data_IF_689583047992
#
_entry.id   IF_689583047992
#
_cell.length_a   1.000
_cell.length_b   1.000
_cell.length_c   1.000
_cell.angle_alpha   90.00
_cell.angle_beta   90.00
_cell.angle_gamma   90.00
#
_symmetry.space_group_name_H-M   'P 1'
#
loop_
_entity.id
_entity.type
_entity.pdbx_description
1 polymer ?
#
# COMPACT_ATOMS: atom_id res chain seq x y z
N UNK A 1 0.10 -26.58 0.19
CA UNK A 1 0.96 -27.36 0.67
C UNK A 1 0.59 -26.43 2.11
N UNK A 2 1.08 -27.41 3.19
CA UNK A 2 0.68 -26.37 4.85
C UNK A 2 1.66 -25.16 4.85
N UNK A 3 1.07 -24.65 5.99
CA UNK A 3 1.67 -23.08 6.05
C UNK A 3 2.92 -23.40 6.42
N UNK A 4 2.49 -24.28 7.42
CA UNK A 4 4.15 -25.21 8.29
C UNK A 4 5.35 -25.36 7.21
N UNK A 5 4.78 -26.10 6.08
CA UNK A 5 5.71 -26.47 5.50
C UNK A 5 6.79 -25.50 4.88
N UNK A 6 6.21 -24.38 4.37
CA UNK A 6 6.38 -23.72 3.50
C UNK A 6 7.08 -22.81 4.15
N UNK A 7 6.50 -22.52 6.02
CA UNK A 7 7.71 -21.54 6.39
C UNK A 7 8.96 -22.37 6.94
N UNK A 8 9.05 -23.54 7.18
CA UNK A 8 10.31 -24.17 7.69
C UNK A 8 11.16 -24.35 6.12
N UNK A 9 10.75 -24.55 4.93
CA UNK A 9 11.59 -24.32 3.92
C UNK A 9 12.12 -23.11 3.56
N UNK A 10 11.68 -21.97 4.12
CA UNK A 10 12.08 -20.30 4.72
C UNK A 10 12.73 -20.11 4.99
N UNK A 11 13.18 -20.89 6.41
CA UNK A 11 13.61 -20.78 7.45
C UNK A 11 15.42 -21.18 7.31
N UNK A 12 14.90 -22.41 6.29
CA UNK A 12 16.49 -22.98 5.90
C UNK A 12 17.06 -22.30 4.39
N UNK A 13 16.14 -21.47 3.81
CA UNK A 13 16.67 -20.89 2.97
C UNK A 13 17.49 -19.44 3.53
N UNK A 14 16.81 -19.27 4.47
CA UNK A 14 17.65 -18.44 5.11
C UNK A 14 18.67 -18.29 5.69
N UNK A 15 18.79 -19.67 6.58
CA UNK A 15 19.80 -20.16 7.15
C UNK A 15 21.40 -20.35 6.22
N UNK A 16 21.31 -19.83 5.48
CA UNK A 16 22.53 -20.05 4.31
C UNK A 16 23.45 -18.91 4.25
N UNK A 17 22.39 -17.68 5.09
CA UNK A 17 23.47 -16.51 5.08
C UNK A 17 23.88 -16.15 6.27
N UNK A 18 25.19 -16.14 6.22
CA UNK A 18 26.41 -15.77 7.36
C UNK A 18 25.89 -14.74 8.47
N UNK A 19 24.54 -14.69 8.99
CA UNK A 19 24.24 -13.81 9.51
C UNK A 19 23.99 -13.85 11.15
N UNK A 20 25.51 -13.82 12.02
CA UNK A 20 25.09 -14.58 13.18
C UNK A 20 24.55 -13.89 14.27
N UNK A 21 23.16 -13.17 13.88
CA UNK A 21 22.58 -12.21 14.97
C UNK A 21 21.37 -12.72 14.61
N UNK A 22 20.64 -13.58 12.97
CA UNK A 22 19.83 -13.99 13.22
C UNK A 22 18.92 -15.40 14.10
N UNK A 23 17.35 -15.15 14.53
CA UNK A 23 17.25 -16.58 15.10
C UNK A 23 17.33 -17.81 14.30
N UNK A 24 17.29 -18.76 14.58
CA UNK A 24 17.29 -20.35 14.23
C UNK A 24 16.35 -20.15 13.09
N UNK A 25 14.73 -19.62 13.85
CA UNK A 25 13.54 -19.44 13.23
C UNK A 25 13.22 -18.52 12.81
N UNK A 26 13.14 -17.62 11.69
CA UNK A 26 13.22 -16.22 11.71
C UNK A 26 11.80 -16.01 11.13
N UNK A 27 10.84 -17.15 10.49
CA UNK A 27 9.52 -17.51 10.00
C UNK A 27 8.73 -17.94 11.21
N UNK A 28 7.63 -17.31 11.67
CA UNK A 28 7.22 -18.34 12.90
C UNK A 28 5.15 -18.26 12.71
N UNK A 29 4.94 -19.04 12.31
CA UNK A 29 3.36 -19.19 12.86
C UNK A 29 2.78 -18.64 14.16
N UNK A 30 1.89 -17.97 14.50
CA UNK A 30 1.52 -17.44 15.74
C UNK A 30 0.32 -16.79 15.51
N UNK A 31 -0.75 -17.68 16.53
CA UNK A 31 -2.49 -17.41 16.50
C UNK A 31 -2.88 -16.84 15.31
N UNK A 32 -2.74 -17.66 14.04
CA UNK A 32 -3.14 -17.93 12.57
C UNK A 32 -2.75 -16.70 11.81
N UNK A 33 -1.43 -15.73 12.10
CA UNK A 33 -0.74 -14.94 11.25
C UNK A 33 1.03 -15.49 11.63
N UNK A 34 1.45 -14.97 10.39
CA UNK A 34 3.05 -15.31 10.19
C UNK A 34 3.78 -13.94 10.79
N UNK A 35 4.86 -14.59 11.43
CA UNK A 35 5.44 -13.19 12.40
C UNK A 35 6.93 -13.61 11.64
N UNK A 36 8.33 -12.44 11.34
CA UNK A 36 9.15 -12.30 10.62
C UNK A 36 9.88 -12.13 12.03
N UNK A 37 11.12 -12.64 12.29
CA UNK A 37 12.01 -11.85 13.39
C UNK A 37 13.58 -11.77 12.87
N UNK A 38 13.92 -10.55 13.28
CA UNK A 38 15.15 -9.20 13.01
C UNK A 38 15.74 -9.47 13.56
N UNK A 39 16.56 -10.21 14.62
CA UNK A 39 17.40 -9.64 15.40
C UNK A 39 16.66 -9.68 16.62
N UNK A 40 16.19 -9.07 17.71
CA UNK A 40 15.36 -8.39 18.22
C UNK A 40 13.49 -8.13 18.07
N UNK A 41 14.12 -7.80 16.87
CA UNK A 41 12.89 -7.31 16.43
C UNK A 41 11.93 -8.28 15.73
N UNK A 42 9.97 -8.09 16.22
CA UNK A 42 9.21 -9.09 15.88
C UNK A 42 8.64 -8.17 14.78
N UNK A 43 8.49 -8.32 13.09
CA UNK A 43 7.57 -7.70 12.26
C UNK A 43 6.43 -8.75 11.92
N UNK A 44 5.49 -7.69 11.60
CA UNK A 44 3.76 -7.93 11.09
C UNK A 44 3.65 -7.30 10.18
N UNK A 45 2.21 -7.63 9.47
CA UNK A 45 2.16 -7.22 8.42
C UNK A 45 0.46 -6.41 8.78
N UNK A 46 0.65 -4.85 8.37
CA UNK A 46 -0.96 -4.64 7.90
C UNK A 46 -1.18 -4.43 6.45
N UNK A 47 -2.17 -4.24 6.62
CA UNK A 47 -2.80 -4.15 4.70
C UNK A 47 -4.02 -3.43 4.88
N UNK A 48 -3.87 -1.99 3.57
CA UNK A 48 -4.63 -1.09 3.39
C UNK A 48 -4.92 -1.58 2.21
N UNK A 49 -6.49 -1.52 1.92
CA UNK A 49 -7.02 -1.42 0.42
C UNK A 49 -6.75 -0.74 -0.55
N UNK A 50 -6.62 -0.71 -2.00
CA UNK A 50 -6.06 -0.81 -2.92
C UNK A 50 -7.90 -0.68 -4.23
N UNK A 51 -8.24 0.69 -4.42
CA UNK A 51 -9.41 0.42 -4.30
C UNK A 51 -9.57 1.35 -6.06
N UNK A 52 -9.82 0.44 -7.05
CA UNK A 52 -10.52 1.18 -8.10
C UNK A 52 -11.77 1.95 -8.14
N UNK A 53 -11.41 3.44 -8.43
CA UNK A 53 -12.43 4.24 -8.41
C UNK A 53 -13.14 4.86 -9.50
N UNK A 54 -14.75 4.57 -9.64
CA UNK A 54 -15.34 5.29 -10.58
C UNK A 54 -16.65 5.84 -10.16
N UNK A 55 -17.72 6.27 -11.38
CA UNK A 55 -18.47 6.75 -10.31
C UNK A 55 -19.79 6.01 -10.55
N UNK A 56 -19.67 4.65 -11.25
CA UNK A 56 -20.48 3.46 -10.95
C UNK A 56 -19.77 2.92 -9.59
N UNK A 57 -19.16 3.04 -8.56
CA UNK A 57 -18.77 2.00 -7.63
C UNK A 57 -17.24 2.29 -7.04
N UNK A 58 -17.03 1.85 -6.27
CA UNK A 58 -15.54 1.39 -6.31
C UNK A 58 -15.59 -0.23 -5.61
N UNK A 59 -14.61 -0.43 -5.83
CA UNK A 59 -13.73 -2.24 -5.92
C UNK A 59 -12.35 -2.03 -5.63
N UNK A 60 -12.37 -2.88 -4.57
CA UNK A 60 -10.98 -3.49 -3.55
C UNK A 60 -10.33 -4.42 -4.97
N UNK A 61 -9.02 -3.89 -5.32
CA UNK A 61 -8.26 -4.59 -6.44
C UNK A 61 -6.86 -5.46 -5.87
N UNK A 62 -6.75 -5.19 -4.44
CA UNK A 62 -5.63 -5.58 -4.20
C UNK A 62 -5.52 -4.53 -2.36
N UNK A 63 -4.22 -5.31 -1.99
CA UNK A 63 -3.79 -4.22 -0.83
C UNK A 63 -2.30 -4.33 -0.65
N UNK A 64 -1.98 -2.44 -0.41
CA UNK A 64 -0.89 -2.65 -0.05
C UNK A 64 -0.19 -2.86 1.18
N UNK A 65 0.87 -3.90 1.01
CA UNK A 65 1.37 -4.42 2.15
C UNK A 65 2.31 -2.91 3.43
N UNK A 66 2.42 -3.16 4.64
CA UNK A 66 3.07 -2.33 5.05
C UNK A 66 3.42 -2.82 6.70
N UNK A 67 5.13 -3.53 6.96
CA UNK A 67 5.62 -4.00 8.43
C UNK A 67 5.00 -3.15 9.09
N UNK A 68 4.67 -3.51 10.32
CA UNK A 68 4.73 -3.50 12.08
C UNK A 68 5.59 -3.91 12.56
N UNK A 69 6.69 -2.99 13.44
CA UNK A 69 7.51 -3.74 13.83
C UNK A 69 7.42 -3.44 15.96
N UNK A 70 8.04 -4.40 16.24
CA UNK A 70 7.97 -4.54 17.48
C UNK A 70 9.51 -4.91 18.22
N UNK A 71 10.04 -3.64 19.73
CA UNK A 71 11.46 -4.06 19.98
C UNK A 71 11.17 -4.83 20.82
N UNK A 72 11.90 -5.14 21.53
CA UNK A 72 12.15 -6.35 23.15
C UNK A 72 11.56 -5.54 23.95
N UNK A 73 10.77 -4.98 24.56
CA UNK A 73 9.76 -3.89 25.13
C UNK A 73 8.53 -3.71 25.01
N UNK A 74 8.31 -4.52 23.49
CA UNK A 74 6.87 -4.02 22.91
C UNK A 74 6.91 -2.28 22.35
N UNK A 75 7.92 -2.08 22.07
CA UNK A 75 7.64 -0.69 21.36
C UNK A 75 7.47 -0.55 19.99
N UNK A 76 6.71 -0.03 19.71
CA UNK A 76 6.86 -0.05 17.87
C UNK A 76 7.45 1.13 17.63
N UNK A 77 8.08 0.46 16.33
CA UNK A 77 9.22 0.96 15.81
C UNK A 77 8.72 1.21 14.38
N UNK A 78 8.90 2.83 13.98
CA UNK A 78 8.87 3.50 12.61
C UNK A 78 9.35 2.29 11.56
N UNK A 79 8.87 2.02 10.78
CA UNK A 79 9.41 1.59 9.16
C UNK A 79 11.09 1.68 8.93
N UNK A 80 11.24 3.40 8.62
CA UNK A 80 12.57 4.41 8.33
C UNK A 80 13.27 3.25 9.17
N UNK A 81 13.15 3.23 11.18
CA UNK A 81 14.15 2.71 11.66
C UNK A 81 15.17 1.86 11.99
N UNK A 82 13.56 0.50 11.62
CA UNK A 82 13.28 -0.52 11.59
C UNK A 82 15.07 -1.01 10.05
N UNK A 83 14.63 -0.05 8.97
CA UNK A 83 15.75 -0.29 8.21
C UNK A 83 17.08 0.37 8.37
N UNK A 84 16.98 1.60 9.12
CA UNK A 84 17.78 2.09 9.44
C UNK A 84 18.65 1.22 10.54
N UNK A 85 18.19 0.01 11.07
CA UNK A 85 19.15 -1.05 11.83
C UNK A 85 19.61 -1.62 11.29
N UNK A 86 19.26 -1.70 10.00
CA UNK A 86 20.06 -3.07 9.21
C UNK A 86 20.98 -2.28 8.38
N UNK A 87 22.36 -2.18 8.77
CA UNK A 87 23.34 -1.18 8.67
C UNK A 87 24.64 -2.21 7.22
N UNK A 88 24.53 -2.87 7.31
CA UNK A 88 25.08 -3.84 6.03
C UNK A 88 24.09 -4.24 4.63
N UNK A 89 25.38 -4.25 3.86
CA UNK A 89 24.29 -5.24 2.93
C UNK A 89 23.89 -6.46 2.62
N UNK A 90 24.33 -7.26 3.21
CA UNK A 90 23.34 -8.73 3.63
C UNK A 90 22.35 -8.13 4.67
N UNK A 91 22.59 -7.49 5.77
CA UNK A 91 21.32 -7.43 6.73
C UNK A 91 20.36 -6.69 6.05
N UNK A 92 20.65 -5.43 4.93
CA UNK A 92 19.50 -4.71 4.56
C UNK A 92 18.46 -6.04 3.26
N UNK A 93 19.14 -7.13 2.63
CA UNK A 93 19.13 -7.80 1.80
C UNK A 93 18.20 -8.35 2.78
N UNK A 94 18.55 -9.15 3.44
CA UNK A 94 18.20 -10.16 4.71
C UNK A 94 16.57 -9.47 5.07
N UNK A 95 16.64 -8.19 5.64
CA UNK A 95 15.31 -7.66 6.69
C UNK A 95 14.54 -7.42 5.23
N UNK A 96 14.80 -6.54 3.87
CA UNK A 96 13.36 -6.59 3.19
C UNK A 96 13.22 -7.92 2.29
N UNK A 97 13.78 -9.48 2.47
CA UNK A 97 13.30 -10.47 1.97
C UNK A 97 12.41 -10.64 2.81
N UNK A 98 12.68 -10.74 3.99
CA UNK A 98 11.92 -11.47 5.62
C UNK A 98 10.73 -10.38 5.23
N UNK A 99 10.66 -9.33 5.14
CA UNK A 99 9.28 -8.40 5.11
C UNK A 99 8.36 -8.53 4.20
N UNK A 100 8.53 -8.79 2.64
CA UNK A 100 7.99 -9.42 1.44
C UNK A 100 7.46 -10.84 1.81
N UNK A 101 8.52 -11.77 2.17
CA UNK A 101 8.25 -13.30 2.87
C UNK A 101 6.56 -13.04 3.61
N UNK A 102 7.12 -12.15 4.90
CA UNK A 102 5.93 -12.38 5.80
C UNK A 102 4.83 -11.75 5.66
N UNK A 103 4.90 -10.21 4.69
CA UNK A 103 3.60 -9.85 3.89
C UNK A 103 2.74 -10.76 2.85
N UNK A 104 4.01 -12.04 2.12
CA UNK A 104 2.88 -12.55 1.15
C UNK A 104 2.32 -13.60 2.06
N UNK A 105 3.17 -14.33 2.97
CA UNK A 105 2.51 -15.22 3.42
C UNK A 105 1.27 -15.08 4.13
N UNK A 106 0.97 -13.64 4.65
CA UNK A 106 -0.19 -13.17 5.75
C UNK A 106 -1.19 -12.81 4.48
N UNK A 107 -0.84 -12.22 3.31
CA UNK A 107 -1.70 -11.92 2.30
C UNK A 107 -2.59 -13.34 2.22
N UNK A 108 -1.99 -14.37 1.30
CA UNK A 108 -1.92 -15.75 0.76
C UNK A 108 -3.13 -16.45 1.70
N UNK A 109 -3.20 -16.02 2.86
CA UNK A 109 -4.43 -16.75 3.69
C UNK A 109 -5.48 -16.04 3.56
N UNK A 110 -5.67 -15.25 3.52
CA UNK A 110 -6.67 -14.12 3.72
C UNK A 110 -7.45 -13.32 2.22
N UNK A 111 -6.30 -13.27 1.00
CA UNK A 111 -6.40 -12.88 -0.58
C UNK A 111 -7.47 -13.80 -1.00
N UNK A 112 -8.15 -12.91 -1.99
CA UNK A 112 -9.00 -13.74 -2.94
C UNK A 112 -7.89 -13.96 -4.29
N UNK A 113 -8.42 -14.63 -5.15
CA UNK A 113 -7.64 -15.19 -6.35
C UNK A 113 -7.13 -14.41 -6.95
N UNK A 114 -7.68 -13.14 -7.33
CA UNK A 114 -7.56 -11.96 -8.32
C UNK A 114 -7.03 -10.68 -7.35
N UNK A 115 -6.84 -10.65 -6.35
CA UNK A 115 -6.30 -9.89 -5.27
C UNK A 115 -4.85 -9.36 -5.50
N UNK A 116 -4.34 -8.53 -5.78
CA UNK A 116 -2.87 -7.92 -6.29
C UNK A 116 -2.35 -7.58 -4.48
N UNK A 117 -0.77 -7.77 -4.87
CA UNK A 117 -0.34 -7.96 -3.44
C UNK A 117 0.92 -6.35 -3.73
N UNK A 118 0.49 -5.39 -3.41
CA UNK A 118 1.77 -4.32 -2.92
C UNK A 118 2.88 -4.19 -2.70
N UNK A 119 4.07 -4.18 -3.23
CA UNK A 119 5.42 -4.94 -1.93
C UNK A 119 6.57 -3.56 -2.12
N UNK A 120 6.54 -2.62 -1.17
CA UNK A 120 7.66 -2.17 -1.30
C UNK A 120 9.04 -2.94 -1.64
N UNK A 121 9.95 -2.25 -1.91
CA UNK A 121 11.63 -2.93 -1.89
C UNK A 121 12.39 -1.90 -1.70
N UNK A 122 13.00 -2.15 -0.56
CA UNK A 122 13.92 -0.99 -0.44
C UNK A 122 15.29 -0.17 -1.65
N UNK A 123 15.10 0.86 -1.21
CA UNK A 123 16.42 1.28 -2.43
C UNK A 123 17.76 0.69 -2.23
N UNK A 124 18.20 0.70 -0.64
CA UNK A 124 19.46 -0.48 -0.18
C UNK A 124 19.47 -1.65 -1.06
N UNK A 125 18.37 -2.54 -0.75
CA UNK A 125 18.49 -4.01 -1.22
C UNK A 125 18.60 -3.87 -2.58
N UNK A 126 18.01 -2.72 -3.31
CA UNK A 126 18.02 -2.93 -5.00
C UNK A 126 19.62 -2.56 -4.97
N UNK A 127 20.52 -1.94 -4.39
CA UNK A 127 22.15 -1.23 -4.34
C UNK A 127 23.06 -2.38 -3.46
N UNK A 128 22.23 -3.38 -2.77
CA UNK A 128 22.70 -4.34 -2.62
C UNK A 128 23.28 -5.61 -3.10
N UNK A 129 21.82 -5.80 -3.92
CA UNK A 129 21.53 -6.86 -4.99
C UNK A 129 22.58 -6.91 -6.29
N UNK A 130 23.44 -7.56 -6.79
CA UNK A 130 24.22 -7.38 -7.63
C UNK A 130 23.23 -7.40 -9.07
N UNK A 131 22.69 -8.89 -9.33
CA UNK A 131 21.67 -9.37 -10.20
C UNK A 131 20.54 -10.53 -9.83
N UNK A 132 19.55 -10.73 -10.90
CA UNK A 132 18.59 -11.73 -10.86
C UNK A 132 17.81 -11.48 -9.40
N UNK A 133 17.28 -9.86 -9.60
CA UNK A 133 16.30 -9.29 -8.69
C UNK A 133 14.85 -9.98 -9.09
N UNK A 134 14.34 -10.60 -8.02
CA UNK A 134 12.82 -10.96 -8.24
C UNK A 134 13.15 -12.49 -7.95
N UNK A 135 14.14 -13.37 -8.40
CA UNK A 135 14.19 -14.64 -8.62
C UNK A 135 14.26 -15.53 -7.06
N UNK A 136 14.64 -15.38 -6.07
CA UNK A 136 14.35 -15.67 -5.14
C UNK A 136 12.70 -15.73 -4.61
N UNK A 137 12.23 -14.35 -4.88
CA UNK A 137 10.76 -14.29 -4.48
C UNK A 137 10.03 -14.95 -5.52
N UNK A 138 10.39 -14.74 -6.64
CA UNK A 138 9.77 -15.83 -7.67
C UNK A 138 9.49 -17.32 -7.31
N UNK A 139 10.48 -18.01 -6.70
CA UNK A 139 10.56 -19.41 -6.76
C UNK A 139 9.54 -19.52 -5.34
N UNK A 140 9.78 -18.53 -4.26
CA UNK A 140 8.99 -18.47 -3.45
C UNK A 140 7.14 -18.85 -4.27
N UNK A 141 6.72 -17.70 -4.87
CA UNK A 141 5.51 -17.68 -5.39
C UNK A 141 5.03 -18.83 -6.08
N UNK A 142 5.94 -19.41 -6.61
CA UNK A 142 5.76 -20.89 -7.33
C UNK A 142 5.67 -21.51 -6.59
N UNK A 143 5.86 -21.94 -5.42
CA UNK A 143 5.57 -23.03 -4.26
C UNK A 143 3.89 -22.61 -3.44
N UNK A 144 3.90 -21.51 -3.47
CA UNK A 144 2.64 -21.02 -2.66
C UNK A 144 1.64 -21.18 -4.10
N UNK A 145 1.86 -21.48 -5.29
CA UNK A 145 0.81 -21.36 -6.19
C UNK A 145 -0.02 -20.32 -6.68
N UNK A 146 1.09 -19.18 -6.00
CA UNK A 146 1.02 -17.93 -7.14
C UNK A 146 2.35 -17.57 -8.24
N UNK A 147 1.25 -17.23 -8.94
CA UNK A 147 2.34 -16.01 -10.34
C UNK A 147 3.12 -14.75 -9.95
N UNK A 148 3.97 -14.72 -10.45
CA UNK A 148 4.45 -12.95 -10.37
C UNK A 148 3.83 -11.78 -10.42
N UNK A 149 2.94 -12.15 -11.74
CA UNK A 149 2.18 -11.02 -12.13
C UNK A 149 1.02 -10.75 -10.85
N UNK A 150 0.76 -11.07 -9.26
CA UNK A 150 -0.16 -10.87 -8.40
C UNK A 150 1.01 -9.93 -7.69
N UNK A 151 1.72 -9.92 -7.74
CA UNK A 151 2.72 -8.63 -7.08
C UNK A 151 3.20 -7.72 -7.48
N UNK A 152 2.63 -6.55 -7.30
CA UNK A 152 3.63 -5.32 -7.95
C UNK A 152 4.70 -4.94 -6.63
N UNK A 153 5.76 -4.90 -7.48
CA UNK A 153 7.15 -4.44 -6.53
C UNK A 153 6.98 -2.82 -6.80
N UNK A 154 6.84 -2.13 -5.41
CA UNK A 154 7.04 -0.95 -5.21
C UNK A 154 8.60 -0.36 -4.87
N UNK A 155 8.65 0.61 -5.87
CA UNK A 155 10.25 1.28 -5.41
C UNK A 155 9.98 2.91 -5.74
N UNK A 156 11.10 3.57 -4.39
CA UNK A 156 10.97 5.15 -5.52
C UNK A 156 11.95 5.50 -6.06
N UNK A 157 11.27 6.72 -6.87
CA UNK A 157 12.71 7.18 -7.95
C UNK A 157 13.77 7.18 -7.39
N UNK A 158 14.47 6.81 -8.35
CA UNK A 158 16.64 7.31 -7.90
C UNK A 158 16.94 8.44 -7.66
N UNK A 159 18.23 8.69 -7.24
CA UNK A 159 18.12 10.00 -7.12
C UNK A 159 18.97 10.60 -8.57
N UNK A 160 18.15 11.72 -9.00
CA UNK A 160 18.79 12.32 -10.06
C UNK A 160 20.09 12.77 -10.44
N UNK A 161 21.19 13.05 -8.79
CA UNK A 161 22.70 12.87 -8.90
C UNK A 161 22.99 11.89 -9.14
N UNK A 162 22.73 10.55 -9.03
CA UNK A 162 23.55 9.43 -8.94
C UNK A 162 23.06 8.21 -9.97
N UNK A 163 23.86 8.56 -11.14
CA UNK A 163 24.00 7.68 -12.80
C UNK A 163 24.15 6.54 -12.00
N UNK A 164 24.77 6.24 -11.52
CA UNK A 164 24.96 4.46 -10.85
C UNK A 164 24.11 3.41 -9.97
N UNK A 165 23.07 4.28 -9.42
CA UNK A 165 22.02 4.39 -9.09
C UNK A 165 21.23 4.11 -9.63
N UNK A 166 20.55 5.18 -10.52
CA UNK A 166 19.79 4.95 -11.50
C UNK A 166 19.89 3.40 -12.62
N UNK A 167 21.17 4.03 -12.73
CA UNK A 167 21.36 2.01 -13.65
C UNK A 167 21.18 0.67 -12.98
N UNK A 168 21.32 0.69 -11.60
CA UNK A 168 21.35 -0.57 -11.33
C UNK A 168 19.63 -0.52 -10.19
N UNK A 169 19.12 0.57 -10.12
CA UNK A 169 17.61 0.13 -10.05
C UNK A 169 16.99 0.15 -11.54
N UNK A 170 17.51 0.74 -12.61
CA UNK A 170 17.04 0.63 -14.15
C UNK A 170 17.20 -1.11 -14.16
N UNK A 171 18.47 -1.65 -13.98
CA UNK A 171 18.74 -3.24 -14.36
C UNK A 171 17.76 -4.27 -13.05
N UNK A 172 17.77 -3.78 -12.42
CA UNK A 172 16.66 -4.06 -10.99
C UNK A 172 14.90 -4.68 -12.01
N UNK A 173 15.00 -3.15 -12.24
CA UNK A 173 13.36 -3.31 -12.39
C UNK A 173 12.97 -3.95 -13.91
N UNK A 174 13.80 -4.07 -14.53
CA UNK A 174 13.71 -5.09 -15.93
C UNK A 174 13.76 -5.79 -15.32
N UNK A 175 14.82 -6.88 -14.68
CA UNK A 175 14.54 -8.06 -13.91
C UNK A 175 13.62 -8.62 -13.46
N UNK A 176 12.77 -7.87 -12.76
CA UNK A 176 11.15 -7.82 -12.07
C UNK A 176 10.60 -7.99 -13.30
N UNK A 177 10.65 -7.06 -14.32
CA UNK A 177 9.45 -7.14 -15.52
C UNK A 177 10.06 -8.57 -16.27
N UNK A 178 11.25 -8.82 -16.87
CA UNK A 178 11.23 -10.00 -17.11
C UNK A 178 10.66 -11.43 -16.37
N UNK A 179 10.59 -11.51 -14.95
CA UNK A 179 10.15 -12.35 -14.28
C UNK A 179 8.22 -12.28 -14.03
N UNK A 180 8.12 -11.26 -14.94
CA UNK A 180 6.23 -11.21 -14.93
C UNK A 180 5.71 -10.20 -13.56
N UNK A 181 6.44 -9.57 -12.88
CA UNK A 181 6.46 -8.61 -11.56
C UNK A 181 5.56 -7.24 -12.56
N UNK A 182 4.68 -7.12 -11.56
CA UNK A 182 4.05 -5.48 -12.30
C UNK A 182 5.28 -4.18 -11.52
N UNK A 183 4.85 -3.44 -11.81
CA UNK A 183 6.06 -2.05 -11.12
C UNK A 183 5.24 -0.88 -10.83
N UNK A 184 5.56 -0.75 -9.44
CA UNK A 184 4.98 0.75 -9.26
C UNK A 184 6.12 1.69 -8.57
N UNK A 185 5.89 3.15 -9.39
CA UNK A 185 7.30 4.16 -8.45
C UNK A 185 6.45 4.93 -7.41
N UNK A 186 6.65 4.66 -6.46
CA UNK A 186 6.41 5.29 -5.47
C UNK A 186 7.16 6.52 -5.18
N UNK A 187 6.17 7.97 -5.81
CA UNK A 187 6.32 9.17 -5.81
C UNK A 187 5.99 10.24 -4.49
N UNK A 188 7.56 10.36 -3.44
CA UNK A 188 7.06 10.75 -2.10
C UNK A 188 6.62 12.46 -2.17
N UNK A 189 6.81 13.13 -1.21
CA UNK A 189 6.36 14.03 -1.64
C UNK A 189 7.81 14.85 -1.18
N UNK A 190 7.23 16.30 -2.34
CA UNK A 190 8.26 17.26 -2.54
C UNK A 190 9.02 16.44 -3.86
N UNK A 191 8.41 15.52 -4.47
CA UNK A 191 9.68 15.53 -6.18
C UNK A 191 8.32 16.33 -7.14
N UNK A 192 9.38 17.45 -8.02
CA UNK A 192 9.26 18.52 -9.20
C UNK A 192 8.37 17.47 -9.86
N UNK A 193 7.19 17.90 -10.73
CA UNK A 193 6.57 17.30 -11.75
C UNK A 193 7.61 16.40 -12.86
N UNK A 194 8.47 17.56 -13.46
CA UNK A 194 9.33 17.37 -14.28
C UNK A 194 9.81 16.13 -13.96
N UNK A 195 10.56 15.71 -12.97
CA UNK A 195 11.39 14.57 -12.22
C UNK A 195 10.83 13.31 -12.50
N UNK A 196 9.09 13.40 -12.04
CA UNK A 196 8.50 12.42 -12.19
C UNK A 196 8.18 11.63 -13.81
N UNK A 197 8.17 12.47 -14.50
CA UNK A 197 7.87 12.42 -16.16
C UNK A 197 8.85 11.38 -16.56
N UNK A 198 10.19 12.00 -16.10
CA UNK A 198 11.81 11.56 -16.65
C UNK A 198 11.83 10.45 -15.92
N UNK A 199 11.55 10.31 -14.76
CA UNK A 199 11.69 8.61 -14.07
C UNK A 199 10.68 7.83 -14.42
N UNK A 200 9.48 8.30 -15.33
CA UNK A 200 8.21 7.09 -15.68
C UNK A 200 8.52 6.76 -16.84
N UNK A 201 9.06 7.77 -17.71
CA UNK A 201 9.93 7.40 -19.20
C UNK A 201 11.04 6.91 -18.83
N UNK A 202 11.93 6.60 -18.02
CA UNK A 202 12.89 5.58 -17.71
C UNK A 202 12.40 4.57 -17.29
N UNK A 203 11.87 4.25 -16.28
CA UNK A 203 11.19 3.21 -15.81
C UNK A 203 10.33 2.38 -16.03
N UNK A 204 9.57 3.23 -16.80
CA UNK A 204 8.22 2.89 -17.94
C UNK A 204 7.44 1.75 -16.57
N UNK A 205 7.10 2.23 -15.39
CA UNK A 205 6.24 1.59 -14.51
C UNK A 205 4.84 1.12 -15.19
N UNK A 206 4.12 -0.02 -14.19
CA UNK A 206 2.83 -0.29 -14.73
C UNK A 206 1.64 0.92 -13.87
N UNK A 207 2.70 1.13 -12.83
CA UNK A 207 1.77 2.21 -11.30
C UNK A 207 2.48 3.43 -11.69
N UNK A 208 2.01 4.78 -11.38
CA UNK A 208 3.00 5.44 -10.59
C UNK A 208 1.89 6.41 -9.63
N UNK A 209 2.51 5.85 -8.27
CA UNK A 209 1.80 6.20 -6.41
C UNK A 209 2.32 7.35 -6.51
N UNK A 210 1.26 8.53 -6.17
CA UNK A 210 1.25 10.08 -5.76
C UNK A 210 0.76 10.12 -4.11
N UNK A 211 1.33 11.15 -3.63
CA UNK A 211 0.24 10.97 -2.22
C UNK A 211 -0.66 12.22 -2.70
N UNK A 212 -1.56 12.44 -2.11
CA UNK A 212 -2.45 13.84 -1.88
C UNK A 212 -2.01 14.73 -2.20
N UNK A 213 -0.54 14.91 -1.13
CA UNK A 213 0.29 16.06 -1.34
C UNK A 213 0.71 16.68 -2.31
N UNK A 214 1.03 15.61 -3.16
CA UNK A 214 2.03 15.90 -4.45
C UNK A 214 1.47 17.64 -5.12
N UNK A 215 2.39 18.30 -5.55
CA UNK A 215 1.84 20.28 -6.06
C UNK A 215 0.85 19.93 -7.47
N UNK A 216 0.98 19.18 -8.06
CA UNK A 216 -0.38 18.94 -8.75
C UNK A 216 -1.63 18.68 -8.78
N UNK A 217 -1.36 18.11 -7.09
CA UNK A 217 -2.89 17.55 -6.88
C UNK A 217 -3.46 18.92 -5.67
N UNK A 218 -4.40 19.16 -6.16
CA UNK A 218 -5.16 20.52 -5.39
C UNK A 218 -6.52 20.97 -5.53
N UNK A 219 -6.84 21.93 -4.59
CA UNK A 219 -8.56 22.06 -4.55
C UNK A 219 -8.64 23.25 -5.77
N UNK A 220 -8.05 24.29 -6.16
CA UNK A 220 -8.16 25.00 -7.10
C UNK A 220 -8.17 24.78 -8.40
N UNK A 221 -8.82 25.22 -9.44
CA UNK A 221 -8.89 25.12 -10.89
C UNK A 221 -7.52 25.21 -11.63
N UNK A 222 -6.28 25.49 -11.58
CA UNK A 222 -5.05 25.69 -11.92
C UNK A 222 -4.54 24.13 -11.14
N UNK A 223 -4.63 23.56 -9.92
CA UNK A 223 -4.19 22.41 -9.63
C UNK A 223 -4.95 21.52 -10.11
N UNK A 224 -6.38 21.36 -10.24
CA UNK A 224 -7.09 20.47 -11.52
C UNK A 224 -6.69 20.59 -12.65
N UNK A 225 -5.89 21.80 -13.44
CA UNK A 225 -5.50 21.60 -14.52
C UNK A 225 -3.93 21.17 -14.77
N UNK A 226 -3.41 21.33 -14.07
CA UNK A 226 -2.03 20.70 -13.76
C UNK A 226 -2.41 19.16 -13.21
N UNK A 227 -2.99 18.85 -12.51
CA UNK A 227 -3.14 17.16 -12.09
C UNK A 227 -3.37 16.78 -13.29
N UNK A 228 -5.06 17.05 -13.96
CA UNK A 228 -5.05 16.28 -15.34
C UNK A 228 -3.77 16.47 -16.60
N UNK A 229 -2.99 17.77 -16.90
CA UNK A 229 -2.10 17.27 -17.66
C UNK A 229 -0.86 16.03 -17.12
N UNK A 230 -0.72 16.30 -15.95
CA UNK A 230 0.25 14.99 -15.41
C UNK A 230 -0.09 13.62 -15.67
N UNK A 231 -1.48 13.64 -15.08
CA UNK A 231 -2.01 12.45 -15.34
C UNK A 231 -2.09 12.13 -16.72
N UNK A 232 -2.66 12.98 -17.56
CA UNK A 232 -2.53 12.29 -19.37
C UNK A 232 -1.42 11.90 -19.72
N UNK A 233 -0.14 12.83 -19.74
CA UNK A 233 1.47 12.39 -19.91
C UNK A 233 1.72 10.44 -19.07
N UNK A 234 1.20 10.66 -17.95
CA UNK A 234 1.34 9.00 -17.26
C UNK A 234 0.44 8.35 -18.32
N UNK A 235 -0.38 8.43 -18.46
CA UNK A 235 -1.12 7.55 -19.33
C UNK A 235 -0.73 7.41 -20.87
N UNK A 236 -0.33 8.48 -20.87
CA UNK A 236 0.52 8.21 -22.74
C UNK A 236 1.75 7.17 -22.38
N UNK A 237 2.32 7.08 -21.09
CA UNK A 237 3.42 6.28 -20.77
C UNK A 237 2.75 5.11 -20.89
N UNK A 238 1.94 4.45 -20.38
CA UNK A 238 1.07 3.28 -20.12
C UNK A 238 1.15 2.97 -18.85
N UNK A 239 1.21 3.72 -18.25
CA UNK A 239 1.33 3.97 -16.35
C UNK A 239 -0.31 4.06 -16.01
N UNK A 240 -0.88 3.48 -14.87
CA UNK A 240 -2.25 3.97 -14.18
C UNK A 240 -1.44 4.84 -12.94
N UNK A 241 -2.64 5.73 -12.65
CA UNK A 241 -2.37 6.39 -11.25
C UNK A 241 -2.87 6.32 -10.23
N UNK A 242 -2.40 5.80 -8.72
CA UNK A 242 -2.61 5.28 -7.69
C UNK A 242 -2.46 7.07 -6.92
N UNK A 243 -3.25 7.30 -6.41
CA UNK A 243 -3.72 8.36 -5.58
C UNK A 243 -3.81 7.47 -3.99
N UNK A 244 -2.90 7.99 -3.30
CA UNK A 244 -2.92 7.46 -1.91
C UNK A 244 -3.51 8.64 -0.44
N UNK A 245 -3.58 8.21 0.55
CA UNK A 245 -3.88 8.83 1.65
C UNK A 245 -4.98 10.32 1.55
N UNK A 246 -6.10 9.30 0.81
CA UNK A 246 -7.39 10.32 0.72
C UNK A 246 -8.26 9.56 2.18
N UNK A 247 -8.66 10.48 2.96
CA UNK A 247 -9.37 10.52 4.39
C UNK A 247 -10.75 11.17 3.84
N UNK A 248 -10.89 11.94 3.04
CA UNK A 248 -12.36 12.06 3.15
C UNK A 248 -12.85 12.16 1.65
N UNK A 249 -14.35 11.83 1.46
CA UNK A 249 -15.42 11.98 0.13
C UNK A 249 -15.35 12.30 -0.45
N UNK A 250 -14.74 13.82 -0.21
CA UNK A 250 -14.36 15.33 -0.98
C UNK A 250 -12.82 14.91 -1.87
N UNK A 251 -12.03 14.38 -1.12
CA UNK A 251 -10.92 14.27 -2.12
C UNK A 251 -11.17 12.75 -2.65
N UNK A 252 -11.89 11.72 -2.58
CA UNK A 252 -12.09 10.73 -3.19
C UNK A 252 -12.92 11.37 -4.71
N UNK A 253 -13.83 12.41 -4.75
CA UNK A 253 -14.72 12.73 -5.76
C UNK A 253 -13.61 13.42 -6.68
N UNK A 254 -13.10 14.13 -6.15
CA UNK A 254 -12.03 15.25 -6.73
C UNK A 254 -10.84 13.98 -7.09
N UNK A 255 -10.11 13.23 -6.87
CA UNK A 255 -8.88 12.35 -7.82
C UNK A 255 -10.86 11.55 -9.11
N UNK A 256 -11.63 11.14 -8.52
CA UNK A 256 -12.16 10.50 -9.81
C UNK A 256 -12.40 11.32 -10.78
N UNK A 257 -12.91 12.75 -10.88
CA UNK A 257 -13.54 13.92 -11.60
C UNK A 257 -11.37 14.57 -11.90
N UNK A 258 -10.48 13.87 -11.41
CA UNK A 258 -9.13 13.83 -12.36
C UNK A 258 -8.44 13.00 -12.77
N UNK A 259 -9.56 12.04 -13.00
CA UNK A 259 -9.26 10.68 -14.09
C UNK A 259 -8.63 9.84 -13.54
N UNK A 260 -7.97 9.70 -11.80
CA UNK A 260 -7.85 8.44 -11.32
C UNK A 260 -7.91 7.06 -11.23
N UNK A 261 -7.44 6.12 -11.76
CA UNK A 261 -7.89 4.81 -11.60
C UNK A 261 -7.78 4.10 -10.20
N UNK A 262 -6.83 4.63 -9.49
CA UNK A 262 -6.61 3.20 -8.55
C UNK A 262 -5.90 4.64 -7.11
N UNK A 263 -7.12 4.58 -6.12
CA UNK A 263 -6.94 5.29 -4.52
C UNK A 263 -6.60 4.10 -3.28
N UNK A 264 -6.11 4.84 -2.77
CA UNK A 264 -5.96 4.61 -1.30
C UNK A 264 -5.78 5.09 0.01
N UNK A 265 -6.13 4.87 1.23
CA UNK A 265 -6.21 5.78 2.20
C UNK A 265 -7.53 5.19 3.48
N UNK A 266 -7.35 6.10 4.59
CA UNK A 266 -8.53 6.12 5.25
C UNK A 266 -9.96 5.66 5.33
N UNK A 267 -10.31 7.03 4.49
CA UNK A 267 -11.18 7.20 3.53
C UNK A 267 -12.02 5.40 3.20
N UNK A 268 -11.20 4.61 2.25
CA UNK A 268 -11.47 2.98 2.38
C UNK A 268 -11.00 1.81 3.07
N UNK A 269 -9.93 2.47 4.01
CA UNK A 269 -10.30 1.64 5.22
C UNK A 269 -8.34 1.63 5.55
N UNK A 270 -8.47 1.75 7.03
CA UNK A 270 -7.41 1.97 7.26
C UNK A 270 -6.61 0.74 7.64
N UNK A 271 -4.56 0.67 7.45
CA UNK A 271 -3.91 -0.37 7.50
C UNK A 271 -4.17 -1.64 8.87
N UNK A 272 -4.93 -2.42 8.70
CA UNK A 272 -4.98 -3.96 9.66
C UNK A 272 -4.36 -5.34 9.48
N UNK A 273 -4.14 -6.01 10.26
CA UNK A 273 -3.54 -7.24 9.77
C UNK A 273 -4.79 -8.05 8.95
N UNK A 274 -5.92 -7.98 8.91
CA UNK A 274 -7.03 -8.37 7.71
C UNK A 274 -7.25 -7.72 6.86
N UNK A 275 -7.26 -8.28 5.75
CA UNK A 275 -7.54 -8.16 4.88
C UNK A 275 -8.97 -7.47 4.08
N UNK A 276 -9.69 -5.84 4.47
CA UNK A 276 -10.79 -5.50 4.38
C UNK A 276 -10.74 -5.67 2.41
N UNK A 277 -12.21 -6.59 2.42
CA UNK A 277 -12.55 -6.74 0.52
C UNK A 277 -13.68 -6.28 0.59
N UNK A 278 -14.44 -5.34 1.64
CA UNK A 278 -15.56 -4.56 1.71
C UNK A 278 -15.03 -2.98 1.21
N UNK A 279 -15.54 -2.14 1.02
CA UNK A 279 -15.29 -0.85 1.46
C UNK A 279 -16.30 0.04 2.48
N UNK A 280 -15.84 0.37 2.99
CA UNK A 280 -16.94 0.80 4.13
C UNK A 280 -17.42 1.96 3.87
N UNK A 281 -19.54 1.94 4.24
CA UNK A 281 -19.66 3.00 3.27
C UNK A 281 -19.64 4.41 4.42
N UNK A 282 -19.41 5.22 3.82
CA UNK A 282 -19.42 6.53 4.18
C UNK A 282 -20.73 6.54 4.96
N UNK A 283 -20.48 6.85 7.17
CA UNK A 283 -22.16 7.01 7.46
C UNK A 283 -22.23 8.61 7.45
N UNK A 284 -22.30 8.95 6.36
CA UNK A 284 -22.81 10.63 5.74
C UNK A 284 -23.67 11.24 7.01
N UNK A 285 -22.73 12.16 7.71
CA UNK A 285 -23.25 12.65 9.14
C UNK A 285 -24.18 13.68 8.72
N UNK A 286 -24.50 13.68 7.20
CA UNK A 286 -26.13 14.47 7.11
C UNK A 286 -27.64 13.30 7.64
N UNK A 287 -27.32 13.01 8.51
CA UNK A 287 -29.29 12.82 9.30
C UNK A 287 -29.53 13.98 8.55
N UNK A 288 -30.50 13.84 7.79
CA UNK A 288 -31.93 14.84 7.24
C UNK A 288 -32.52 15.06 8.38
N UNK A 289 -32.68 15.82 9.18
CA UNK A 289 -33.38 15.97 10.67
C UNK A 289 -34.95 16.31 9.51
N UNK A 290 -35.63 14.91 9.47
CA UNK A 290 -37.43 14.89 9.04
C UNK A 290 -37.92 16.29 9.60
N UNK A 291 -37.96 17.29 8.62
CA UNK A 291 -39.21 18.35 9.56
C UNK A 291 -40.18 17.31 9.14
N UNK A 292 -40.36 17.32 10.93
CA UNK A 292 -41.91 16.71 11.38
C UNK A 292 -42.93 17.71 10.81
N UNK A 293 -43.86 17.79 9.88
CA UNK A 293 -45.13 18.57 9.27
C UNK A 293 -45.91 18.27 10.74
N UNK A 294 -45.82 19.32 10.63
CA UNK A 294 -46.93 19.37 12.29
C UNK A 294 -48.48 19.81 11.44
N UNK A 295 -49.03 18.53 11.67
CA UNK A 295 -50.65 18.69 11.05
C UNK A 295 -51.45 19.68 12.03
N UNK A 296 -52.25 20.65 11.38
CA UNK A 296 -53.14 21.38 12.08
C UNK A 296 -53.97 20.27 13.17
N UNK A 297 -53.94 20.69 14.49
CA UNK A 297 -54.64 19.86 15.53
C UNK A 297 -56.45 20.24 15.07
N UNK A 298 -57.58 20.15 15.39
CA UNK A 298 -58.64 20.94 15.43
C UNK A 298 -59.08 21.76 16.93
N UNK A 299 -59.52 22.81 16.73
CA UNK A 299 -59.82 23.35 18.12
C UNK A 299 -61.07 23.08 18.37
N UNK A 300 -61.19 22.92 19.80
CA UNK A 300 -62.49 22.71 20.33
C UNK A 300 -62.41 24.08 21.25
N UNK A 301 -63.74 24.57 21.06
CA UNK A 301 -64.27 25.64 21.75
C UNK A 301 -65.35 25.27 23.30
N UNK A 302 -65.43 25.90 24.07
CA UNK A 302 -66.55 25.95 25.27
C UNK A 302 -66.26 25.34 26.20
N UNK A 303 -66.40 26.69 27.21
CA UNK A 303 -67.01 26.87 28.70
C UNK A 303 -66.19 26.07 29.72
N UNK A 304 -66.21 26.53 30.92
CA UNK A 304 -67.19 27.13 32.08
C UNK A 304 -66.15 27.13 33.34
N UNK A 305 -65.94 28.07 33.84
CA UNK A 305 -66.36 28.64 35.30
C UNK A 305 -65.61 27.66 36.69
N UNK A 306 -65.04 28.23 36.99
CA UNK A 306 -64.95 29.24 38.69
C UNK A 306 -63.79 29.67 39.29
N UNK A 307 -64.35 30.47 40.10
CA UNK A 307 -63.80 31.68 40.39
C UNK A 307 -63.27 31.24 42.26
N UNK A 308 -62.35 31.49 42.54
CA UNK A 308 -62.30 31.90 43.93
C UNK A 308 -61.06 32.11 44.75
N UNK A 309 -60.52 33.84 45.17
CA UNK A 309 -59.68 34.51 45.77
C UNK A 309 -58.39 35.08 45.12
#
# INVERSE_FOLDING_TARGET
MPVSQIIDYFNDQMRVAPMRFLPEDPIRLRYGAVDGYFGPLRLTSVFQPLVAIASSGHLVVGHQAYVRALGANHAALPAPEVFASAREAAAIVYLDRLCRTVHMLNFLRQANEDDCLFLHVHARHILAVPHDHGEYFEGLLHRCGLTPERIVIQVGPPSMGNADERRRTQAALRNYRRRGYRLAMDVISGVHRENILEHVSELQPDYVRLDRTCPAIGDNQVALARAMTLFALLHESGAQVIVHRLETTAQVRAATEYGVELAAGDHFGRPSPDLSNGIPVPVDGSRRFGRKAAGKGPVRESDGCLRYA
#
